data_IF_761742452991
#
_entry.id   IF_761742452991
#
_cell.length_a   1.000
_cell.length_b   1.000
_cell.length_c   1.000
_cell.angle_alpha   90.00
_cell.angle_beta   90.00
_cell.angle_gamma   90.00
#
_symmetry.space_group_name_H-M   'P 1'
#
loop_
_entity.id
_entity.type
_entity.pdbx_description
1 polymer ?
#
# COMPACT_ATOMS: atom_id res chain seq x y z
N UNK A 1 33.89 0.99 41.91
CA UNK A 1 32.17 1.78 41.31
C UNK A 1 31.88 1.21 40.29
N UNK A 2 31.33 0.33 39.35
CA UNK A 2 31.44 -0.56 38.30
C UNK A 2 30.33 0.35 37.80
N UNK A 3 30.46 1.43 36.43
CA UNK A 3 29.46 2.05 35.60
C UNK A 3 28.57 0.70 34.85
N UNK A 4 27.45 0.63 35.24
CA UNK A 4 27.36 -0.35 34.71
C UNK A 4 26.20 0.55 33.15
N UNK A 5 27.14 0.07 32.20
CA UNK A 5 26.82 0.35 30.73
C UNK A 5 26.54 -1.18 30.13
N UNK A 6 24.70 -0.29 30.40
CA UNK A 6 23.80 -1.18 29.48
C UNK A 6 24.09 -1.15 28.22
N UNK A 7 24.95 -2.00 27.95
CA UNK A 7 25.38 -1.86 26.17
C UNK A 7 23.85 -2.92 25.61
N UNK A 8 22.56 -1.69 25.47
CA UNK A 8 21.65 -2.64 24.57
C UNK A 8 22.12 -3.36 23.24
N UNK A 9 21.94 -4.59 23.10
CA UNK A 9 22.67 -5.52 22.13
C UNK A 9 21.74 -4.36 20.99
N UNK A 10 22.84 -4.10 20.26
CA UNK A 10 22.75 -3.43 18.41
C UNK A 10 21.80 -4.35 17.48
N UNK A 11 21.85 -5.89 18.08
CA UNK A 11 20.95 -6.44 17.12
C UNK A 11 19.25 -6.02 17.54
N UNK A 12 19.06 -5.73 18.93
CA UNK A 12 17.69 -5.08 18.55
C UNK A 12 17.33 -4.09 18.54
N UNK A 13 18.24 -3.08 17.83
CA UNK A 13 17.87 -2.07 16.85
C UNK A 13 18.10 -2.26 15.85
N UNK A 14 18.70 -2.83 15.20
CA UNK A 14 18.33 -3.54 13.56
C UNK A 14 17.22 -4.34 13.49
N UNK A 15 17.00 -5.14 14.64
CA UNK A 15 15.37 -5.42 14.30
C UNK A 15 13.85 -4.29 14.06
N UNK A 16 14.05 -3.43 15.19
CA UNK A 16 13.31 -2.79 15.28
C UNK A 16 13.07 -1.69 14.04
N UNK A 17 14.25 -1.72 13.46
CA UNK A 17 14.55 -0.43 12.49
C UNK A 17 14.19 -1.27 11.15
N UNK A 18 14.17 -2.46 10.83
CA UNK A 18 13.80 -3.75 9.81
C UNK A 18 12.41 -3.18 10.35
N UNK A 19 11.95 -3.62 11.55
CA UNK A 19 10.59 -4.26 11.27
C UNK A 19 9.32 -3.02 10.69
N UNK A 20 10.47 -1.55 11.26
CA UNK A 20 9.15 0.29 11.03
C UNK A 20 10.02 -0.05 9.03
N UNK A 21 11.05 -0.54 8.85
CA UNK A 21 10.69 -0.71 7.44
C UNK A 21 10.46 -1.03 6.51
N UNK A 22 10.10 -2.31 7.32
CA UNK A 22 9.15 -3.63 6.22
C UNK A 22 7.44 -3.12 6.51
N UNK A 23 7.11 -2.74 7.66
CA UNK A 23 5.79 -1.69 7.65
C UNK A 23 5.59 -0.79 6.80
N UNK A 24 6.59 0.20 6.40
CA UNK A 24 6.55 1.11 5.81
C UNK A 24 6.44 1.03 3.90
N UNK A 25 7.38 -0.10 3.64
CA UNK A 25 7.31 -0.58 2.65
C UNK A 25 5.66 -1.64 1.95
N UNK A 26 5.29 -1.70 2.73
CA UNK A 26 4.52 -2.92 2.91
C UNK A 26 3.15 -1.55 2.51
N UNK A 27 3.40 -0.65 3.43
CA UNK A 27 2.12 0.63 3.03
C UNK A 27 2.12 0.75 2.05
N UNK A 28 3.21 1.23 1.54
CA UNK A 28 3.33 2.14 0.53
C UNK A 28 3.08 1.35 -0.82
N UNK A 29 3.17 -0.07 -0.88
CA UNK A 29 3.22 -0.70 -1.79
C UNK A 29 1.66 -1.31 -2.09
N UNK A 30 0.95 -1.42 -0.92
CA UNK A 30 -0.47 -1.44 -0.95
C UNK A 30 -1.15 -0.28 -1.38
N UNK A 31 -0.57 0.57 -1.50
CA UNK A 31 -1.22 2.18 -2.20
C UNK A 31 -0.89 2.19 -3.18
N UNK A 32 0.63 1.57 -3.86
CA UNK A 32 0.81 1.60 -5.46
C UNK A 32 0.02 0.39 -6.13
N UNK A 33 -0.74 -0.82 -5.26
CA UNK A 33 -1.69 -1.63 -6.01
C UNK A 33 -3.05 -0.97 -6.20
N UNK A 34 -3.25 0.03 -5.49
CA UNK A 34 -4.69 0.92 -5.86
C UNK A 34 -4.52 1.35 -6.97
N UNK A 35 -3.50 2.48 -7.56
CA UNK A 35 -2.93 2.33 -8.69
C UNK A 35 -3.40 1.84 -9.85
N UNK A 36 -2.75 0.58 -9.90
CA UNK A 36 -3.00 -0.31 -11.18
C UNK A 36 -4.04 -1.14 -10.79
N UNK A 37 -4.62 -1.22 -10.31
CA UNK A 37 -6.25 -2.13 -9.58
C UNK A 37 -7.52 -0.64 -10.05
N UNK A 38 -6.78 0.64 -9.77
CA UNK A 38 -8.30 1.46 -10.17
C UNK A 38 -7.68 2.75 -11.31
N UNK A 39 -8.19 2.74 -12.23
CA UNK A 39 -8.09 3.56 -12.90
C UNK A 39 -9.08 4.63 -12.54
N UNK A 40 -7.77 6.02 -13.50
CA UNK A 40 -8.52 7.53 -12.81
C UNK A 40 -9.67 7.53 -13.80
N UNK A 41 -10.64 8.09 -13.34
CA UNK A 41 -12.16 7.88 -13.88
C UNK A 41 -12.02 9.03 -15.20
N UNK A 42 -12.65 8.74 -16.29
CA UNK A 42 -13.04 9.52 -17.18
C UNK A 42 -14.12 9.81 -17.54
N UNK A 43 -14.11 11.49 -17.78
CA UNK A 43 -15.47 11.97 -17.95
C UNK A 43 -15.85 11.84 -19.67
N UNK A 44 -16.81 10.79 -19.63
CA UNK A 44 -17.27 10.98 -21.28
C UNK A 44 -18.50 12.16 -21.21
N UNK A 45 -18.37 13.25 -21.84
CA UNK A 45 -20.10 13.91 -21.81
C UNK A 45 -20.37 14.40 -22.72
N UNK A 46 -19.94 13.32 -24.13
CA UNK A 46 -20.22 13.52 -25.35
C UNK A 46 -22.05 12.65 -25.39
N UNK A 47 -22.78 13.44 -25.98
CA UNK A 47 -24.33 13.07 -25.60
C UNK A 47 -25.19 13.44 -24.35
N UNK A 48 -24.46 13.32 -23.23
CA UNK A 48 -25.00 14.20 -22.28
C UNK A 48 -26.04 15.04 -22.62
N UNK A 49 -26.90 15.25 -21.56
CA UNK A 49 -27.51 16.62 -21.02
C UNK A 49 -26.89 17.76 -20.26
N UNK A 50 -26.68 18.90 -20.12
CA UNK A 50 -26.69 19.50 -18.85
C UNK A 50 -26.09 19.45 -17.08
N UNK A 51 -27.51 18.56 -16.69
CA UNK A 51 -27.30 18.05 -15.69
C UNK A 51 -26.67 16.94 -15.42
N UNK A 52 -26.64 16.32 -16.18
CA UNK A 52 -26.04 14.72 -16.54
C UNK A 52 -24.18 15.24 -16.81
N UNK A 53 -24.09 16.13 -17.50
CA UNK A 53 -22.55 16.66 -17.87
C UNK A 53 -22.54 17.32 -15.70
N UNK A 54 -22.74 17.95 -15.43
CA UNK A 54 -22.82 18.76 -14.13
C UNK A 54 -22.20 17.33 -13.52
N UNK A 55 -23.29 16.39 -12.96
CA UNK A 55 -23.21 15.25 -12.34
C UNK A 55 -22.07 14.25 -12.22
N UNK A 56 -21.72 14.10 -13.69
CA UNK A 56 -20.43 13.19 -14.18
C UNK A 56 -19.02 14.13 -13.80
N UNK A 57 -18.97 15.66 -13.87
CA UNK A 57 -17.60 16.18 -14.24
C UNK A 57 -17.74 16.23 -12.13
N UNK A 58 -18.70 16.43 -11.26
CA UNK A 58 -18.60 16.66 -10.16
C UNK A 58 -18.12 15.30 -10.04
N UNK A 59 -18.47 13.58 -9.82
CA UNK A 59 -17.90 12.15 -9.79
C UNK A 59 -16.30 12.55 -10.57
N UNK A 60 -16.05 13.27 -11.52
CA UNK A 60 -14.90 12.89 -12.07
C UNK A 60 -13.67 13.91 -11.18
N UNK A 61 -14.22 15.00 -10.72
CA UNK A 61 -13.56 16.20 -10.01
C UNK A 61 -13.25 15.10 -8.59
N UNK A 62 -13.97 14.52 -7.73
CA UNK A 62 -13.87 14.00 -6.42
C UNK A 62 -13.17 12.61 -7.01
N UNK A 63 -13.17 12.12 -7.86
CA UNK A 63 -12.58 11.11 -8.08
C UNK A 63 -10.80 11.41 -8.40
N UNK A 64 -10.86 12.10 -8.90
CA UNK A 64 -9.08 13.40 -9.14
C UNK A 64 -8.77 13.23 -8.39
N UNK A 65 -9.72 14.09 -7.23
CA UNK A 65 -9.05 14.44 -5.73
C UNK A 65 -8.72 13.20 -4.64
N UNK A 66 -9.29 11.92 -4.66
CA UNK A 66 -9.44 11.13 -4.15
C UNK A 66 -7.79 10.18 -4.41
N UNK A 67 -7.29 10.54 -5.96
CA UNK A 67 -6.34 10.07 -6.34
C UNK A 67 -4.94 10.96 -5.98
N UNK A 68 -5.48 12.15 -6.17
CA UNK A 68 -4.37 13.07 -6.02
C UNK A 68 -3.98 12.75 -4.49
N UNK A 69 -4.82 12.61 -3.19
CA UNK A 69 -4.86 12.59 -1.64
C UNK A 69 -4.12 11.43 -2.02
N UNK A 70 -4.18 9.84 -2.21
CA UNK A 70 -3.78 8.71 -2.07
C UNK A 70 -2.16 8.98 -2.55
N UNK A 71 -1.97 9.69 -3.70
CA UNK A 71 -0.63 9.55 -4.55
C UNK A 71 0.40 10.63 -3.50
N UNK A 72 -0.34 11.51 -2.78
CA UNK A 72 0.59 12.27 -1.69
C UNK A 72 0.51 11.00 -0.62
N UNK A 73 -0.34 10.60 -0.13
CA UNK A 73 -0.11 9.51 0.85
C UNK A 73 0.83 8.42 0.67
N UNK A 74 1.00 8.03 -1.20
CA UNK A 74 1.91 6.93 -0.91
C UNK A 74 3.37 7.28 -0.84
N UNK A 75 3.65 8.68 -1.71
CA UNK A 75 5.38 8.88 -1.67
C UNK A 75 5.39 9.47 -0.07
N UNK A 76 4.15 10.10 0.64
CA UNK A 76 4.93 9.93 2.11
C UNK A 76 5.80 8.31 2.57
N UNK A 77 4.85 7.71 2.56
CA UNK A 77 5.17 5.98 3.18
C UNK A 77 6.19 5.82 2.57
N UNK A 78 6.64 5.90 1.11
CA UNK A 78 7.88 6.06 0.48
C UNK A 78 8.83 6.83 0.75
N UNK A 79 9.00 8.12 1.21
CA UNK A 79 9.76 8.84 1.84
C UNK A 79 9.95 8.53 3.34
N UNK A 80 9.32 7.77 4.06
CA UNK A 80 9.21 7.35 5.59
C UNK A 80 10.43 5.91 5.39
N UNK A 81 9.70 5.00 4.51
CA UNK A 81 10.92 3.73 3.96
C UNK A 81 12.20 4.21 3.25
N UNK A 82 12.43 5.00 2.80
CA UNK A 82 13.45 5.78 2.35
C UNK A 82 14.68 5.96 3.52
N UNK A 83 13.41 7.09 5.03
CA UNK A 83 14.61 6.97 6.05
C UNK A 83 14.85 6.23 6.78
N UNK A 84 13.79 4.79 7.28
CA UNK A 84 14.46 3.94 7.80
C UNK A 84 15.84 2.72 7.18
N UNK A 85 15.20 3.00 5.32
CA UNK A 85 16.49 2.26 4.97
C UNK A 85 17.72 3.34 5.30
N UNK A 86 17.80 4.25 5.24
CA UNK A 86 19.15 5.13 5.64
C UNK A 86 19.19 5.12 7.14
N UNK A 87 18.57 4.67 8.20
CA UNK A 87 19.52 4.22 9.19
C UNK A 87 19.58 2.91 9.17
N UNK A 88 18.51 1.85 8.58
CA UNK A 88 19.59 0.74 9.08
C UNK A 88 20.66 0.67 7.96
N UNK A 89 20.82 1.53 6.68
CA UNK A 89 22.45 1.99 6.44
C UNK A 89 23.46 1.90 7.42
N UNK A 90 23.26 2.56 8.70
CA UNK A 90 24.76 2.88 9.58
C UNK A 90 24.63 2.12 10.62
N UNK A 91 23.83 0.63 10.57
CA UNK A 91 23.95 -0.13 11.34
C UNK A 91 24.29 -1.50 10.67
N UNK A 92 23.64 -1.94 9.51
CA UNK A 92 24.26 -2.92 8.75
C UNK A 92 25.05 -2.67 7.70
N UNK A 93 25.81 -2.70 7.69
CA UNK A 93 27.28 -2.54 6.97
C UNK A 93 27.15 -3.78 5.74
N UNK A 94 26.68 -4.71 6.05
CA UNK A 94 26.91 -5.82 5.23
C UNK A 94 25.18 -5.86 3.77
N UNK A 95 24.28 -5.21 4.28
CA UNK A 95 23.41 -4.94 3.50
C UNK A 95 23.31 -3.71 2.95
N UNK A 96 24.40 -2.95 2.72
CA UNK A 96 24.93 -1.43 2.23
C UNK A 96 24.18 -1.50 0.84
N UNK A 97 24.91 -2.16 -0.28
CA UNK A 97 24.90 -2.09 -1.60
C UNK A 97 22.77 -2.78 -1.96
N UNK A 98 22.21 -3.39 -1.00
CA UNK A 98 20.71 -3.56 -1.16
C UNK A 98 19.89 -2.21 -1.03
N UNK A 99 20.46 -1.47 0.04
CA UNK A 99 20.05 -0.05 0.69
C UNK A 99 20.22 0.93 -0.66
N UNK A 100 21.46 1.22 -0.90
CA UNK A 100 21.76 1.97 -1.65
C UNK A 100 21.27 1.78 -3.21
N UNK A 101 20.87 0.49 -3.81
CA UNK A 101 20.08 0.37 -4.92
C UNK A 101 18.51 0.86 -4.25
N UNK A 102 18.11 0.91 -3.48
CA UNK A 102 16.82 0.82 -3.21
C UNK A 102 16.35 2.30 -3.20
N UNK A 103 17.43 3.27 -2.62
CA UNK A 103 17.61 4.85 -2.32
C UNK A 103 17.92 5.42 -3.91
N UNK A 104 18.49 4.73 -4.45
CA UNK A 104 18.86 4.90 -5.67
C UNK A 104 17.54 4.93 -6.62
N UNK A 105 16.99 3.97 -6.49
CA UNK A 105 15.57 3.63 -7.61
C UNK A 105 14.48 4.64 -6.96
N UNK A 106 14.83 5.17 -5.82
CA UNK A 106 13.32 6.13 -5.52
C UNK A 106 13.79 7.09 -5.19
N UNK A 107 14.54 7.73 -6.10
CA UNK A 107 15.20 8.74 -5.98
C UNK A 107 14.05 10.00 -6.20
N UNK A 108 13.61 9.69 -7.09
CA UNK A 108 12.75 10.72 -7.92
C UNK A 108 11.36 10.93 -6.87
N UNK A 109 11.53 10.15 -5.93
CA UNK A 109 10.59 10.45 -4.64
C UNK A 109 10.74 11.35 -4.02
N UNK A 110 11.91 12.30 -3.81
CA UNK A 110 12.42 13.60 -3.00
C UNK A 110 12.06 14.49 -3.52
N UNK A 111 12.05 14.70 -4.69
CA UNK A 111 11.92 15.73 -5.84
C UNK A 111 10.37 15.78 -6.05
N UNK A 112 9.50 14.82 -6.08
CA UNK A 112 8.59 14.64 -5.66
C UNK A 112 7.34 15.07 -4.37
N UNK A 113 8.45 15.01 -3.19
CA UNK A 113 7.87 15.12 -1.99
C UNK A 113 7.71 16.64 -2.07
N UNK A 114 9.02 17.69 -2.11
CA UNK A 114 9.22 18.64 -1.97
C UNK A 114 7.88 19.70 -2.99
N UNK A 115 7.33 18.72 -4.56
CA UNK A 115 6.62 19.14 -5.10
C UNK A 115 5.38 19.47 -4.34
N UNK A 116 4.77 17.89 -3.88
CA UNK A 116 3.46 17.95 -2.94
C UNK A 116 3.58 18.39 -1.65
N UNK A 117 4.53 18.80 -0.84
CA UNK A 117 4.30 20.04 0.66
C UNK A 117 3.87 21.02 -0.10
N UNK A 118 4.44 21.40 -1.13
CA UNK A 118 4.09 23.24 -1.40
C UNK A 118 2.28 22.70 -2.02
N UNK A 119 2.12 21.45 -3.18
CA UNK A 119 0.43 21.27 -3.06
C UNK A 119 -0.17 21.35 -1.83
N UNK A 120 0.17 20.36 -1.12
CA UNK A 120 -0.67 20.57 0.53
C UNK A 120 -0.73 21.47 0.64
N UNK A 121 0.14 22.92 1.21
CA UNK A 121 0.35 23.62 1.70
C UNK A 121 -0.64 24.52 0.94
N UNK A 122 -0.65 24.69 -0.47
CA UNK A 122 -1.60 25.05 -1.21
C UNK A 122 -2.98 24.90 -1.03
N UNK A 123 -3.33 23.06 -1.13
CA UNK A 123 -4.53 22.56 -0.83
C UNK A 123 -5.40 23.12 0.55
N UNK A 124 -4.16 22.98 1.74
CA UNK A 124 -5.02 23.43 3.31
C UNK A 124 -5.48 25.21 2.81
N UNK A 125 -4.65 25.88 2.54
CA UNK A 125 -4.93 27.23 1.91
C UNK A 125 -6.38 27.47 1.19
N UNK A 126 -6.43 26.47 0.64
CA UNK A 126 -8.37 25.99 -0.83
C UNK A 126 -7.80 26.58 -1.46
N UNK A 127 -6.64 26.78 -1.78
CA UNK A 127 -5.92 27.11 -3.58
C UNK A 127 -5.59 26.03 -4.05
N UNK A 128 -5.79 24.67 -3.24
CA UNK A 128 -5.81 23.31 -4.27
C UNK A 128 -5.73 23.14 -5.71
N UNK A 129 -5.13 23.37 -6.84
CA UNK A 129 -5.58 23.60 -7.65
C UNK A 129 -5.29 22.01 -8.49
N UNK A 130 -6.52 21.20 -8.62
CA UNK A 130 -6.25 19.94 -9.66
C UNK A 130 -6.33 20.37 -11.17
N UNK A 131 -6.16 21.47 -11.39
CA UNK A 131 -5.42 21.91 -12.61
C UNK A 131 -4.04 21.78 -13.03
N UNK A 132 -3.36 21.48 -11.73
CA UNK A 132 -1.95 20.89 -11.76
C UNK A 132 -2.03 19.68 -11.84
N UNK A 133 -2.57 18.92 -11.19
CA UNK A 133 -2.51 17.58 -11.25
C UNK A 133 -3.02 17.04 -12.00
N UNK A 134 -4.08 17.37 -12.81
CA UNK A 134 -4.35 17.11 -14.11
C UNK A 134 -3.14 17.39 -15.63
N UNK A 135 -2.63 18.98 -15.19
CA UNK A 135 -1.39 19.10 -16.37
C UNK A 135 -0.61 18.48 -16.41
N UNK A 136 0.54 18.05 -15.13
CA UNK A 136 1.12 17.25 -15.62
C UNK A 136 1.05 15.59 -15.93
N UNK A 137 -0.37 15.02 -16.24
CA UNK A 137 -0.70 14.03 -16.88
C UNK A 137 -1.28 14.08 -18.08
N UNK A 138 -0.79 15.53 -18.43
CA UNK A 138 -0.92 15.41 -20.23
C UNK A 138 -0.25 14.79 -20.69
N UNK A 139 -0.73 13.66 -22.07
CA UNK A 139 0.00 12.97 -22.53
C UNK A 139 0.84 14.29 -23.45
N UNK A 140 2.12 14.16 -23.39
CA UNK A 140 3.08 14.85 -24.23
C UNK A 140 2.96 14.93 -25.92
N UNK A 141 2.44 15.88 -26.64
CA UNK A 141 1.91 16.19 -27.37
C UNK A 141 3.28 15.57 -28.49
N UNK A 142 4.58 15.57 -27.93
CA UNK A 142 5.69 14.96 -29.03
C UNK A 142 6.01 13.51 -28.41
N UNK A 143 5.62 13.16 -27.31
CA UNK A 143 5.68 11.19 -27.24
C UNK A 143 4.96 10.32 -27.70
N UNK A 144 3.84 11.04 -28.81
CA UNK A 144 2.89 9.96 -29.38
C UNK A 144 3.99 8.64 -29.87
N UNK A 145 5.48 8.58 -29.62
CA UNK A 145 6.01 7.30 -30.18
C UNK A 145 6.63 6.75 -29.36
N UNK A 146 6.46 7.05 -27.61
CA UNK A 146 6.73 6.09 -26.82
C UNK A 146 5.84 4.90 -26.68
N UNK A 147 5.92 3.45 -27.01
CA UNK A 147 5.03 2.88 -26.42
C UNK A 147 4.85 2.82 -25.23
N UNK A 148 3.49 3.39 -24.53
CA UNK A 148 3.11 3.03 -24.06
C UNK A 148 2.49 1.69 -23.12
N UNK A 149 3.67 1.23 -22.64
CA UNK A 149 3.77 0.18 -22.10
C UNK A 149 2.75 0.39 -21.18
N UNK A 150 1.65 -0.47 -21.69
CA UNK A 150 0.04 -0.26 -21.01
C UNK A 150 -0.46 -0.16 -19.65
N UNK A 151 -1.15 1.11 -19.10
CA UNK A 151 -1.51 1.18 -17.81
C UNK A 151 -0.55 1.20 -17.50
N UNK A 152 0.46 1.43 -17.15
CA UNK A 152 1.16 1.84 -15.87
C UNK A 152 1.30 3.56 -15.52
N UNK A 153 0.34 3.69 -14.27
CA UNK A 153 0.17 5.15 -13.39
C UNK A 153 1.51 5.63 -13.56
N UNK A 154 1.72 6.95 -13.73
CA UNK A 154 2.72 7.60 -13.43
C UNK A 154 2.90 8.88 -12.51
N UNK A 155 3.50 8.41 -11.40
CA UNK A 155 3.56 9.30 -9.99
C UNK A 155 4.24 10.63 -10.02
N UNK A 156 3.29 11.93 -10.35
CA UNK A 156 3.79 12.98 -10.30
C UNK A 156 3.57 13.26 -11.91
N UNK A 157 2.99 12.70 -12.96
CA UNK A 157 2.96 12.65 -14.16
C UNK A 157 4.42 12.23 -14.76
N UNK A 158 5.09 12.18 -14.19
CA UNK A 158 7.09 11.42 -14.07
C UNK A 158 7.64 10.34 -14.27
N UNK A 159 7.34 9.65 -13.15
CA UNK A 159 7.72 8.75 -12.68
C UNK A 159 7.15 7.28 -12.74
N UNK A 160 7.24 6.31 -13.64
CA UNK A 160 6.71 4.70 -13.33
C UNK A 160 6.64 4.14 -11.91
N UNK A 161 4.91 4.29 -11.60
CA UNK A 161 4.73 3.75 -10.75
C UNK A 161 5.01 2.41 -10.63
N UNK A 162 5.35 1.42 -11.52
CA UNK A 162 5.81 0.20 -11.59
C UNK A 162 6.98 -0.43 -11.04
N UNK A 163 7.89 0.55 -11.55
CA UNK A 163 9.17 0.40 -11.23
C UNK A 163 9.55 1.00 -9.86
N UNK A 164 9.18 2.20 -9.07
CA UNK A 164 8.82 2.52 -7.68
C UNK A 164 8.92 1.06 -7.01
N UNK A 165 7.49 0.67 -6.97
CA UNK A 165 6.62 -0.46 -6.72
C UNK A 165 8.04 -1.80 -6.99
N UNK A 166 8.30 -1.62 -7.81
CA UNK A 166 9.05 -3.50 -8.04
C UNK A 166 10.23 -2.99 -6.91
N UNK A 167 10.95 -1.91 -7.04
CA UNK A 167 11.99 -1.71 -6.71
C UNK A 167 12.23 -1.90 -5.04
N UNK A 168 10.64 -0.96 -4.64
CA UNK A 168 10.09 -1.90 -3.16
C UNK A 168 10.20 -2.68 -2.66
N UNK A 169 9.65 -3.80 -3.39
CA UNK A 169 8.97 -5.13 -3.68
C UNK A 169 10.38 -6.35 -3.68
N UNK A 170 11.30 -6.01 -4.49
CA UNK A 170 12.30 -6.22 -4.24
C UNK A 170 13.42 -6.45 -2.88
N UNK A 171 13.45 -5.24 -2.89
CA UNK A 171 14.10 -4.62 -1.30
C UNK A 171 13.49 -5.66 -0.37
N UNK A 172 12.16 -5.59 0.00
CA UNK A 172 11.27 -6.37 0.81
C UNK A 172 11.24 -7.24 1.10
N UNK A 173 11.83 -8.64 -0.20
CA UNK A 173 12.10 -9.95 -0.37
C UNK A 173 13.89 -10.32 0.11
N UNK A 174 14.66 -8.77 -0.07
CA UNK A 174 15.76 -9.34 0.42
C UNK A 174 15.93 -8.69 2.19
N UNK A 175 15.20 -8.21 2.24
CA UNK A 175 14.80 -7.98 4.18
C UNK A 175 14.73 -8.98 4.39
N UNK A 176 13.64 -9.86 3.97
CA UNK A 176 13.15 -10.72 4.54
C UNK A 176 14.18 -12.36 4.38
N UNK A 177 14.84 -12.21 3.03
CA UNK A 177 15.44 -13.29 3.45
C UNK A 177 16.52 -13.01 4.28
N UNK A 178 17.52 -11.87 4.46
CA UNK A 178 18.77 -11.59 4.88
C UNK A 178 18.38 -11.58 6.74
N UNK A 179 17.03 -11.08 7.36
CA UNK A 179 16.85 -10.95 8.47
C UNK A 179 15.86 -11.73 8.78
N UNK A 180 15.27 -12.69 8.74
CA UNK A 180 14.12 -13.27 9.34
C UNK A 180 14.43 -14.69 8.57
N UNK A 181 14.30 -14.96 7.45
CA UNK A 181 14.65 -16.28 6.88
C UNK A 181 16.12 -16.71 7.59
N UNK A 182 17.12 -16.07 7.72
CA UNK A 182 18.77 -16.49 8.42
C UNK A 182 17.87 -17.18 9.86
N UNK A 183 17.72 -16.34 10.38
CA UNK A 183 16.77 -17.12 11.98
C UNK A 183 16.22 -17.81 12.27
N UNK A 184 14.91 -17.96 10.91
CA UNK A 184 14.30 -19.59 11.28
C UNK A 184 14.96 -20.77 11.31
N UNK A 185 16.45 -20.80 10.57
CA UNK A 185 17.15 -21.54 10.79
C UNK A 185 17.46 -22.10 12.23
N UNK A 186 18.44 -20.72 12.39
CA UNK A 186 18.51 -20.64 13.82
C UNK A 186 17.87 -21.28 15.49
N UNK A 187 16.95 -20.87 14.69
CA UNK A 187 15.58 -20.88 15.89
C UNK A 187 15.21 -22.75 15.58
N UNK A 188 15.21 -23.08 14.59
CA UNK A 188 14.57 -24.31 14.29
C UNK A 188 15.71 -25.43 14.95
N UNK A 189 16.86 -25.04 15.10
CA UNK A 189 18.83 -25.60 15.54
C UNK A 189 18.24 -25.63 17.46
N UNK A 190 17.16 -24.81 17.97
CA UNK A 190 17.13 -24.98 19.11
C UNK A 190 16.09 -25.33 19.64
N UNK A 191 14.96 -25.52 18.92
CA UNK A 191 13.81 -26.29 19.18
C UNK A 191 14.00 -27.81 19.64
N UNK A 192 14.10 -28.53 20.82
CA UNK A 192 14.18 -29.82 20.68
C UNK A 192 13.13 -30.42 20.07
N UNK A 193 13.49 -31.50 19.59
CA UNK A 193 12.80 -32.39 19.04
C UNK A 193 11.44 -32.76 19.50
N UNK A 194 10.27 -33.18 18.60
CA UNK A 194 8.87 -32.78 19.28
C UNK A 194 9.01 -34.37 19.95
N UNK A 195 7.91 -34.22 20.81
CA UNK A 195 8.47 -35.33 22.03
C UNK A 195 7.68 -36.11 21.18
N UNK A 196 7.96 -37.70 21.29
CA UNK A 196 7.19 -39.14 20.36
C UNK A 196 5.79 -38.92 21.14
N UNK A 197 5.16 -38.45 20.02
CA UNK A 197 3.69 -38.52 20.22
C UNK A 197 3.28 -39.88 20.93
N UNK A 198 2.83 -40.26 22.23
CA UNK A 198 2.53 -41.41 22.54
C UNK A 198 1.56 -42.16 21.94
N UNK A 199 1.61 -43.47 21.44
CA UNK A 199 0.80 -43.92 20.30
C UNK A 199 -0.69 -44.35 20.53
N UNK A 200 -1.16 -43.34 21.17
CA UNK A 200 -2.87 -43.62 21.89
C UNK A 200 -3.85 -42.11 22.07
N UNK A 201 -3.25 -41.03 20.56
CA UNK A 201 -3.97 -40.51 20.70
C UNK A 201 -4.58 -39.93 18.89
N UNK A 202 -4.91 -41.27 18.19
CA UNK A 202 -4.87 -41.31 17.03
C UNK A 202 -6.47 -42.00 17.25
N UNK A 203 -7.34 -41.75 17.98
CA UNK A 203 -9.20 -42.02 17.66
C UNK A 203 -9.79 -40.68 16.88
N UNK A 204 -9.70 -40.55 15.66
CA UNK A 204 -10.62 -39.51 14.88
C UNK A 204 -11.88 -39.61 15.80
N UNK A 205 -12.22 -38.30 16.23
CA UNK A 205 -14.21 -38.45 16.11
C UNK A 205 -14.80 -39.00 14.98
N UNK A 206 -14.95 -39.68 14.70
CA UNK A 206 -16.26 -40.00 13.71
C UNK A 206 -17.86 -38.96 14.46
N UNK A 207 -17.59 -38.12 13.46
CA UNK A 207 -18.99 -37.66 13.51
C UNK A 207 -19.65 -37.26 12.02
N UNK A 208 -20.35 -38.34 12.02
CA UNK A 208 -21.50 -38.01 10.62
C UNK A 208 -22.69 -36.55 10.75
N UNK A 209 -22.31 -35.99 9.58
CA UNK A 209 -23.14 -34.75 9.38
C UNK A 209 -22.82 -33.60 9.34
N UNK A 210 -23.21 -32.91 8.17
CA UNK A 210 -23.13 -31.40 7.75
C UNK A 210 -23.23 -30.48 8.88
N UNK A 211 -22.22 -29.78 9.13
CA UNK A 211 -21.92 -28.77 9.61
C UNK A 211 -23.24 -27.19 8.97
N UNK A 212 -24.33 -27.54 9.23
CA UNK A 212 -24.63 -26.52 9.01
C UNK A 212 -24.19 -24.91 9.10
N UNK A 213 -24.49 -23.76 8.86
CA UNK A 213 -23.96 -22.52 8.91
C UNK A 213 -25.05 -22.07 9.56
N UNK A 214 -24.96 -21.54 11.03
CA UNK A 214 -25.80 -20.74 11.80
C UNK A 214 -26.18 -19.47 10.97
N UNK A 215 -26.69 -19.67 10.19
CA UNK A 215 -27.71 -18.21 9.42
C UNK A 215 -29.02 -17.91 10.98
N UNK A 216 -28.56 -17.04 12.01
CA UNK A 216 -29.93 -16.58 13.30
C UNK A 216 -29.28 -15.35 13.36
N UNK A 217 -29.26 -13.97 12.72
CA UNK A 217 -29.08 -12.97 12.85
C UNK A 217 -29.55 -12.15 11.79
N UNK A 218 -31.14 -12.10 11.42
CA UNK A 218 -32.28 -11.35 10.81
C UNK A 218 -33.41 -11.90 10.54
N UNK A 219 -34.23 -11.07 10.52
CA UNK A 219 -35.98 -11.49 10.78
C UNK A 219 -36.65 -11.18 12.14
N UNK A 220 -37.01 -10.37 12.32
CA UNK A 220 -38.02 -9.80 13.44
C UNK A 220 -38.49 -8.98 12.70
N UNK A 221 -39.23 -9.18 11.57
CA UNK A 221 -40.20 -8.43 11.08
C UNK A 221 -41.06 -9.36 9.67
N UNK A 222 -42.64 -9.73 10.43
CA UNK A 222 -43.22 -10.34 9.71
C UNK A 222 -43.73 -9.60 8.58
N UNK A 223 -44.11 -10.71 7.67
CA UNK A 223 -45.05 -9.72 6.31
C UNK A 223 -46.58 -10.40 6.23
N UNK A 224 -47.63 -9.96 6.42
CA UNK A 224 -49.25 -10.91 5.91
C UNK A 224 -50.10 -9.85 5.56
N UNK A 225 -50.08 -8.65 4.22
CA UNK A 225 -51.00 -9.53 3.14
C UNK A 225 -52.67 -8.42 3.58
N UNK A 226 -53.18 -8.05 2.94
CA UNK A 226 -54.52 -7.62 2.87
C UNK A 226 -54.77 -6.12 2.19
N UNK A 227 -55.23 -6.59 0.75
CA UNK A 227 -55.73 -5.84 -0.09
C UNK A 227 -56.38 -4.74 0.09
N UNK A 228 -56.58 -3.44 -0.84
CA UNK A 228 -57.64 -2.88 -1.31
C UNK A 228 -57.81 -1.32 -1.56
N UNK A 229 -57.68 -0.48 -2.19
CA UNK A 229 -58.13 1.19 -1.79
C UNK A 229 -59.24 1.80 -1.65
N UNK A 230 -59.05 3.06 -1.77
CA UNK A 230 -59.75 3.68 -2.42
C UNK A 230 -59.30 4.96 -3.12
N UNK A 231 -59.93 5.25 -4.12
CA UNK A 231 -60.15 6.78 -4.79
C UNK A 231 -60.98 7.69 -4.01
N UNK A 232 -60.57 8.86 -3.75
CA UNK A 232 -61.13 10.15 -4.09
C UNK A 232 -60.12 10.90 -3.75
#
# INVERSE_FOLDING_TARGET
>A
MALWTINQPQDHDIYTIVYLLKDALKSAISDAWFFERTALPKADVKGAGHAEIAARLGRFREGCKTFQEREALMLMKMMRARNWASELRKIAPDFHDEIEQMLEATSACEALQAEFVRDAQRMFNGGGSLSRFLSLRQPDPRSAHQPIHGGSYLVGGRTALFELRTACEVFLAQIDEVFFSARAEEVSDLLPDPAPVPAGFLEAPKHEGPLALPLALLEDMTPAKGDTPPLH
#
